data_IF_727844382721
#
_entry.id   IF_727844382721
#
_cell.length_a   1.000
_cell.length_b   1.000
_cell.length_c   1.000
_cell.angle_alpha   90.00
_cell.angle_beta   90.00
_cell.angle_gamma   90.00
#
_symmetry.space_group_name_H-M   'P 1'
#
loop_
_entity.id
_entity.type
_entity.pdbx_description
1 polymer ?
#
# COMPACT_ATOMS: atom_id res chain seq x y z
N UNK A 1 21.98 -10.86 -51.94
CA UNK A 1 20.67 -10.58 -50.85
C UNK A 1 20.43 -11.36 -49.84
N UNK A 2 21.03 -10.32 -48.64
CA UNK A 2 20.44 -11.03 -47.03
C UNK A 2 19.95 -9.71 -46.48
N UNK A 3 19.13 -10.01 -46.17
CA UNK A 3 18.20 -9.26 -45.82
C UNK A 3 18.44 -9.12 -43.86
N UNK A 4 18.70 -8.77 -43.07
CA UNK A 4 18.74 -8.81 -41.76
C UNK A 4 18.13 -7.88 -41.35
N UNK A 5 17.62 -7.84 -40.16
CA UNK A 5 16.27 -6.67 -39.85
C UNK A 5 16.44 -5.89 -39.11
N UNK A 6 15.79 -4.60 -38.97
CA UNK A 6 16.11 -3.60 -37.64
C UNK A 6 16.13 -3.92 -36.65
N UNK A 7 17.72 -3.97 -35.97
CA UNK A 7 17.73 -3.59 -34.96
C UNK A 7 16.34 -2.64 -33.74
N UNK A 8 15.23 -3.07 -33.48
CA UNK A 8 14.58 -2.73 -32.30
C UNK A 8 15.19 -1.82 -31.30
N UNK A 9 14.90 -0.45 -31.27
CA UNK A 9 15.32 0.39 -30.21
C UNK A 9 15.12 -0.83 -28.73
N UNK A 10 15.85 -0.39 -27.64
CA UNK A 10 16.04 -0.84 -26.67
C UNK A 10 15.25 -0.23 -25.80
N UNK A 11 14.18 -0.99 -25.49
CA UNK A 11 13.12 -0.52 -24.64
C UNK A 11 13.75 0.04 -22.97
N UNK A 12 13.28 1.12 -23.19
CA UNK A 12 13.87 1.76 -21.43
C UNK A 12 13.08 0.88 -20.88
N UNK A 13 14.46 -0.39 -20.17
CA UNK A 13 14.18 -1.15 -18.65
C UNK A 13 13.85 0.03 -17.49
N UNK A 14 12.35 0.45 -17.40
CA UNK A 14 12.51 1.26 -16.33
C UNK A 14 12.33 -0.06 -14.86
N UNK A 15 13.94 -0.03 -14.43
CA UNK A 15 13.76 -0.31 -13.25
C UNK A 15 14.33 0.17 -12.21
N UNK A 16 12.33 0.75 -12.20
CA UNK A 16 12.77 1.90 -11.08
C UNK A 16 11.87 0.93 -9.61
N UNK A 17 12.46 0.51 -9.12
CA UNK A 17 12.19 -0.10 -8.12
C UNK A 17 10.94 -0.35 -7.65
N UNK A 18 10.15 -1.78 -7.93
CA UNK A 18 8.75 -1.81 -7.36
C UNK A 18 8.11 -1.34 -5.90
N UNK A 19 9.60 -1.68 -5.03
CA UNK A 19 9.55 -1.16 -3.39
C UNK A 19 9.34 0.39 -3.69
N UNK A 20 9.88 1.16 -4.10
CA UNK A 20 10.06 2.70 -4.69
C UNK A 20 8.71 3.37 -4.93
N UNK A 21 7.72 2.52 -5.68
CA UNK A 21 6.66 2.11 -6.01
C UNK A 21 5.68 2.19 -4.73
N UNK A 22 6.40 1.19 -4.30
CA UNK A 22 5.39 0.33 -3.21
C UNK A 22 5.53 1.98 -1.77
N UNK A 23 6.24 2.35 -1.74
CA UNK A 23 6.56 3.28 -0.60
C UNK A 23 6.22 4.84 -1.11
N UNK A 24 6.21 5.08 -2.36
CA UNK A 24 5.16 6.10 -2.86
C UNK A 24 3.84 5.96 -2.83
N UNK A 25 3.01 5.02 -2.87
CA UNK A 25 1.90 4.43 -2.67
C UNK A 25 1.36 4.68 -1.17
N UNK A 26 2.27 4.50 -0.58
CA UNK A 26 1.85 4.46 1.06
C UNK A 26 1.85 5.83 1.27
N UNK A 27 3.07 7.02 0.62
CA UNK A 27 2.60 8.42 1.06
C UNK A 27 1.53 8.70 0.76
N UNK A 28 1.28 8.51 -0.83
CA UNK A 28 -0.20 9.02 -1.25
C UNK A 28 -1.01 8.44 -0.69
N UNK A 29 -1.17 7.45 0.18
CA UNK A 29 -2.15 6.99 1.52
C UNK A 29 -2.24 7.93 2.22
N UNK A 30 -0.92 8.22 2.66
CA UNK A 30 -1.21 9.01 3.94
C UNK A 30 -1.69 10.20 3.84
N UNK A 31 -1.48 10.88 2.41
CA UNK A 31 -2.21 12.06 1.85
C UNK A 31 -3.63 12.30 1.74
N UNK A 32 -4.17 10.80 1.24
CA UNK A 32 -5.14 10.39 1.32
C UNK A 32 -6.47 10.61 2.47
N UNK A 33 -5.59 9.78 3.56
CA UNK A 33 -6.33 9.88 5.19
C UNK A 33 -6.49 10.90 5.50
N UNK A 34 -5.23 11.80 5.51
CA UNK A 34 -5.09 13.23 6.10
C UNK A 34 -6.43 13.93 5.16
N UNK A 35 -6.69 13.77 4.13
CA UNK A 35 -7.66 14.85 3.34
C UNK A 35 -9.27 13.61 3.55
N UNK A 36 -9.48 12.59 3.46
CA UNK A 36 -10.29 12.09 4.12
C UNK A 36 -11.11 12.73 5.16
N UNK A 37 -10.23 13.08 6.45
CA UNK A 37 -10.18 13.66 7.54
C UNK A 37 -10.77 15.28 7.37
N UNK A 38 -10.01 15.84 6.99
CA UNK A 38 -10.09 17.24 6.59
C UNK A 38 -11.34 17.82 5.76
N UNK A 39 -11.54 17.14 4.75
CA UNK A 39 -13.48 16.84 4.03
C UNK A 39 -14.28 16.77 5.26
N UNK A 40 -14.41 16.83 6.51
CA UNK A 40 -15.55 16.60 7.18
C UNK A 40 -16.26 15.59 6.66
N UNK A 41 -16.20 14.68 5.86
CA UNK A 41 -17.29 13.32 5.62
C UNK A 41 -17.54 14.42 4.12
N UNK A 42 -16.57 14.21 3.46
CA UNK A 42 -17.23 15.01 2.16
C UNK A 42 -17.56 16.25 2.01
N UNK A 43 -18.22 17.12 2.96
CA UNK A 43 -19.04 18.40 2.93
C UNK A 43 -18.11 19.45 2.16
N UNK A 44 -16.46 19.31 2.74
CA UNK A 44 -15.54 20.15 2.01
C UNK A 44 -15.19 19.61 0.76
N UNK A 45 -15.80 20.48 -0.41
CA UNK A 45 -15.24 20.38 -2.01
C UNK A 45 -13.44 20.33 -2.58
N UNK A 46 -12.85 20.85 -1.87
CA UNK A 46 -11.38 20.92 -1.73
C UNK A 46 -10.71 19.91 -1.50
N UNK A 47 -11.13 19.33 -0.12
CA UNK A 47 -10.19 18.31 1.04
C UNK A 47 -10.74 17.25 -0.02
N UNK A 48 -12.33 16.73 -0.52
CA UNK A 48 -13.01 16.06 -1.07
C UNK A 48 -12.11 15.69 -2.33
N UNK A 49 -11.55 16.65 -3.25
CA UNK A 49 -10.90 16.67 -4.70
C UNK A 49 -9.61 16.28 -4.12
N UNK A 50 -8.82 16.57 -3.23
CA UNK A 50 -7.57 16.25 -2.98
C UNK A 50 -7.80 15.05 -2.41
N UNK A 51 -8.51 14.39 -1.70
CA UNK A 51 -9.01 12.87 -1.23
C UNK A 51 -8.77 12.24 -2.57
N UNK A 52 -9.68 12.89 -3.18
CA UNK A 52 -9.58 11.43 -4.53
C UNK A 52 -8.63 11.26 -5.28
N UNK A 53 -7.84 12.56 -5.86
CA UNK A 53 -6.62 12.52 -6.34
C UNK A 53 -6.00 11.59 -5.68
N UNK A 54 -5.57 11.62 -4.25
CA UNK A 54 -4.83 10.85 -3.18
C UNK A 54 -4.58 9.25 -3.61
N UNK A 55 -6.34 9.08 -3.73
CA UNK A 55 -6.99 7.71 -3.49
C UNK A 55 -6.39 6.92 -5.16
N UNK A 56 -6.35 8.12 -5.90
CA UNK A 56 -6.29 7.29 -7.44
C UNK A 56 -5.05 7.10 -7.72
N UNK A 57 -3.89 8.09 -7.09
CA UNK A 57 -2.36 7.86 -6.83
C UNK A 57 -2.06 6.31 -5.99
N UNK A 58 -2.49 6.70 -4.75
CA UNK A 58 -1.88 5.50 -3.92
C UNK A 58 -2.46 4.22 -4.61
N UNK A 59 -3.58 4.68 -5.37
CA UNK A 59 -4.25 2.80 -6.00
C UNK A 59 -2.79 2.32 -6.90
N UNK A 60 -3.02 3.64 -7.90
CA UNK A 60 -2.23 3.47 -9.38
C UNK A 60 -0.78 2.57 -8.38
N UNK A 61 0.07 3.65 -7.72
CA UNK A 61 1.58 3.28 -7.66
C UNK A 61 1.54 1.49 -7.21
N UNK A 62 0.63 1.20 -5.79
CA UNK A 62 0.19 -0.19 -5.52
C UNK A 62 0.01 -0.90 -6.53
N UNK A 63 -0.77 -0.85 -7.58
CA UNK A 63 -1.11 -1.36 -8.44
C UNK A 63 0.15 -1.97 -9.49
N UNK A 64 1.02 -1.21 -9.24
CA UNK A 64 2.09 -0.94 -10.12
C UNK A 64 3.67 -2.10 -8.84
N UNK A 65 2.92 -1.59 -8.00
CA UNK A 65 4.23 -2.76 -7.00
C UNK A 65 3.70 -3.74 -7.03
N UNK A 66 2.78 -4.22 -6.94
CA UNK A 66 1.94 -5.57 -6.76
C UNK A 66 2.30 -6.02 -8.12
N UNK A 67 2.90 -5.68 -9.62
CA UNK A 67 2.69 -6.42 -10.67
C UNK A 67 4.06 -6.96 -10.27
N UNK A 68 4.76 -6.67 -9.01
CA UNK A 68 6.35 -7.72 -8.80
C UNK A 68 6.71 -8.13 -7.61
N UNK A 69 5.80 -7.10 -7.16
CA UNK A 69 5.53 -7.68 -5.35
C UNK A 69 4.14 -8.57 -4.71
N UNK A 70 4.43 -9.59 -3.99
CA UNK A 70 3.45 -10.42 -3.77
C UNK A 70 2.12 -9.85 -3.23
N UNK A 71 0.97 -9.68 -3.44
CA UNK A 71 -0.15 -9.27 -3.27
C UNK A 71 -0.19 -8.85 -1.73
N UNK A 72 -0.11 -10.36 -1.10
CA UNK A 72 -0.35 -10.04 0.51
C UNK A 72 0.48 -8.74 1.13
N UNK A 73 1.94 -9.44 0.80
CA UNK A 73 2.83 -8.45 1.04
C UNK A 73 3.00 -6.92 0.69
N UNK A 74 2.25 -6.52 -0.27
CA UNK A 74 2.18 -5.06 -0.71
C UNK A 74 1.29 -4.41 0.03
N UNK A 75 0.40 -5.36 0.29
CA UNK A 75 -0.85 -4.61 0.90
C UNK A 75 -0.51 -4.79 2.15
N UNK A 76 -0.21 -5.31 3.31
CA UNK A 76 0.54 -5.27 3.94
C UNK A 76 0.99 -4.23 4.62
N UNK A 77 2.44 -4.09 3.74
CA UNK A 77 3.02 -2.58 3.80
C UNK A 77 2.37 -1.39 3.28
N UNK A 78 1.83 -1.45 2.76
CA UNK A 78 1.14 -0.14 1.92
C UNK A 78 0.02 -0.04 3.06
N UNK A 79 -0.84 -0.81 3.70
CA UNK A 79 -2.15 -0.08 5.18
C UNK A 79 -1.06 0.22 5.81
N UNK A 80 0.49 -0.99 6.53
CA UNK A 80 1.06 -0.67 7.59
C UNK A 80 1.87 0.71 6.99
N UNK A 81 2.15 1.30 5.83
CA UNK A 81 2.49 2.78 6.05
C UNK A 81 0.96 4.30 6.38
N UNK A 82 0.06 3.39 5.60
CA UNK A 82 -1.14 4.32 5.98
C UNK A 82 -1.54 4.98 7.17
N UNK A 83 -1.65 3.62 7.87
CA UNK A 83 -1.72 3.47 9.54
C UNK A 83 -0.94 4.54 10.22
N UNK A 84 0.24 4.37 10.06
CA UNK A 84 1.49 4.87 10.83
C UNK A 84 1.49 6.28 10.42
N UNK A 85 1.34 6.73 9.06
CA UNK A 85 1.07 8.08 8.88
C UNK A 85 0.16 8.66 8.85
N UNK A 86 -1.07 7.84 9.13
CA UNK A 86 -2.22 8.89 9.74
C UNK A 86 -2.31 8.89 11.39
N UNK A 87 -1.76 8.38 11.91
CA UNK A 87 -1.94 8.50 13.02
C UNK A 87 -0.89 9.32 13.92
N UNK A 88 0.64 9.75 12.96
CA UNK A 88 1.30 10.48 13.33
C UNK A 88 0.99 12.10 12.79
N UNK A 89 0.66 11.92 11.64
CA UNK A 89 0.32 13.57 11.14
C UNK A 89 -1.26 13.91 11.29
N UNK A 90 -2.26 13.08 10.97
CA UNK A 90 -3.57 13.39 11.81
C UNK A 90 -3.85 14.70 12.95
N UNK A 91 -3.26 14.29 14.35
CA UNK A 91 -3.03 15.18 15.52
C UNK A 91 -2.35 16.21 15.14
N UNK A 92 -1.05 16.74 14.32
CA UNK A 92 -0.40 17.52 13.98
C UNK A 92 -1.43 18.32 13.02
N UNK A 93 -2.14 17.75 12.03
CA UNK A 93 -2.98 18.49 11.18
C UNK A 93 -4.27 19.42 11.78
N UNK A 94 -4.70 18.00 12.08
CA UNK A 94 -6.00 18.24 12.87
C UNK A 94 -6.18 18.87 14.63
N UNK A 95 -5.02 19.08 14.90
CA UNK A 95 -5.16 19.44 16.37
C UNK A 95 -5.53 18.31 17.22
N UNK A 96 -6.05 17.37 16.97
CA UNK A 96 -6.82 16.63 17.70
C UNK A 96 -5.59 15.45 18.62
N UNK A 97 -6.22 16.21 19.98
CA UNK A 97 -6.06 15.08 20.89
C UNK A 97 -5.73 14.14 21.04
N UNK A 98 -4.41 13.43 20.47
CA UNK A 98 -4.00 11.60 20.84
C UNK A 98 -4.14 11.50 22.72
N UNK A 99 -5.49 11.04 22.87
CA UNK A 99 -5.17 9.95 24.11
C UNK A 99 -4.52 9.29 24.18
N UNK A 100 -3.74 9.09 25.29
CA UNK A 100 -3.27 7.63 25.67
C UNK A 100 -4.03 6.45 25.53
N UNK A 101 -5.31 6.33 25.47
CA UNK A 101 -6.43 5.30 24.75
C UNK A 101 -6.48 5.19 23.24
N UNK A 102 -6.49 6.17 22.31
CA UNK A 102 -6.67 6.01 20.85
C UNK A 102 -5.40 5.64 20.46
N UNK A 103 -4.14 6.03 21.06
CA UNK A 103 -2.79 5.46 21.11
C UNK A 103 -2.62 4.06 20.86
N UNK A 104 -3.06 3.59 22.41
CA UNK A 104 -3.22 1.94 22.75
C UNK A 104 -4.06 1.39 21.92
N UNK A 105 -5.22 1.40 21.41
CA UNK A 105 -6.25 0.77 20.55
C UNK A 105 -5.46 0.87 19.02
N UNK A 106 -5.13 2.15 18.40
CA UNK A 106 -4.61 2.01 17.07
C UNK A 106 -3.03 1.29 17.05
N UNK A 107 -2.26 0.91 17.83
CA UNK A 107 -1.14 0.16 18.39
C UNK A 107 -1.27 -0.93 18.27
N UNK A 108 -2.61 -1.71 18.74
CA UNK A 108 -3.79 -2.72 18.71
C UNK A 108 -4.42 -2.75 17.46
N UNK A 109 -4.50 -2.30 16.75
CA UNK A 109 -4.95 -2.56 15.29
C UNK A 109 -3.59 -2.57 14.38
N UNK A 110 -2.44 -2.01 14.33
CA UNK A 110 -1.16 -2.21 13.43
C UNK A 110 -0.84 -3.22 13.90
N UNK A 111 -0.88 -3.97 15.34
CA UNK A 111 -0.76 -5.51 16.08
C UNK A 111 -0.96 -6.47 15.03
N UNK A 112 -2.83 -5.99 15.02
CA UNK A 112 -3.37 -6.98 14.46
C UNK A 112 -3.05 -6.68 12.80
N UNK A 113 -3.04 -6.06 12.05
CA UNK A 113 -2.61 -5.83 10.75
C UNK A 113 -1.02 -6.66 10.72
N UNK A 114 -0.17 -6.70 11.58
CA UNK A 114 0.63 -7.21 11.18
C UNK A 114 0.44 -8.57 11.78
N UNK A 115 0.00 -9.12 12.72
CA UNK A 115 0.01 -10.83 12.96
C UNK A 115 -0.90 -11.57 12.22
N UNK A 116 -2.06 -10.87 10.93
CA UNK A 116 -2.86 -11.43 9.77
C UNK A 116 -1.55 -11.56 9.20
N UNK A 117 -0.71 -10.23 8.54
CA UNK A 117 0.33 -10.52 7.54
C UNK A 117 0.79 -12.12 8.20
N UNK A 118 1.50 -12.41 9.04
CA UNK A 118 2.55 -13.11 9.53
C UNK A 118 2.01 -14.49 9.72
N UNK A 119 0.42 -14.42 9.78
CA UNK A 119 -0.38 -15.78 9.73
C UNK A 119 -0.62 -16.25 8.30
N UNK A 120 -0.75 -14.89 7.24
CA UNK A 120 -1.40 -15.66 5.95
C UNK A 120 0.12 -15.85 5.04
N UNK A 121 0.92 -15.78 5.64
CA UNK A 121 2.15 -15.54 5.39
C UNK A 121 2.56 -17.40 5.50
N UNK A 122 2.14 -17.86 7.51
CA UNK A 122 2.85 -19.14 7.91
C UNK A 122 2.00 -20.36 6.59
N UNK A 123 0.19 -19.55 6.53
CA UNK A 123 -0.11 -20.93 5.57
C UNK A 123 0.01 -20.86 4.03
N UNK A 124 0.74 -20.23 3.70
CA UNK A 124 0.98 -20.27 2.32
C UNK A 124 2.43 -21.52 1.91
N UNK A 125 3.28 -21.29 3.21
CA UNK A 125 4.43 -22.46 3.62
C UNK A 125 4.01 -23.71 3.76
N UNK A 126 2.54 -23.70 4.30
CA UNK A 126 2.21 -25.00 4.62
C UNK A 126 1.29 -25.64 3.24
N UNK A 127 0.80 -24.79 1.89
CA UNK A 127 0.25 -25.45 1.00
C UNK A 127 1.62 -25.89 -0.08
N UNK A 128 2.93 -25.71 0.14
CA UNK A 128 3.90 -25.71 -0.91
C UNK A 128 4.31 -27.22 -0.56
N UNK A 129 4.44 -27.40 0.85
CA UNK A 129 4.60 -28.85 1.55
C UNK A 129 3.81 -30.13 1.32
N UNK A 130 2.61 -29.81 0.67
CA UNK A 130 1.81 -30.93 0.55
C UNK A 130 1.92 -31.44 -0.78
N UNK A 131 2.64 -32.83 -0.48
CA UNK A 131 3.26 -33.54 -1.89
C UNK A 131 1.96 -33.66 -2.87
N UNK A 132 1.80 -33.23 -4.02
CA UNK A 132 0.75 -33.91 -5.14
C UNK A 132 0.31 -34.85 -5.31
N UNK A 133 0.67 -35.87 -4.33
CA UNK A 133 0.27 -37.29 -4.19
C UNK A 133 -1.23 -37.34 -3.87
N UNK A 134 -1.60 -36.43 -2.85
CA UNK A 134 -2.86 -36.44 -2.20
C UNK A 134 -3.85 -36.09 -3.27
N UNK A 135 -3.67 -36.13 -4.22
CA UNK A 135 -4.98 -35.89 -5.44
C UNK A 135 -5.23 -36.43 -6.24
N UNK A 136 -4.66 -37.92 -6.29
CA UNK A 136 -4.86 -39.31 -6.71
C UNK A 136 -6.09 -40.13 -6.26
#
# INVERSE_FOLDING_TARGET
MTTTPLSAPATVEQKTGPWLALLAAGGFEIGYALSVNGSEGFTNPLWSAVAIVFFLFTLYFLSVALKKIDVGIGYAVWAGIGAVGAALLGPVFFHETLTLAKAFWLAVIIGGVIWLKLADSATLDRTRDVPAAAQA
#
